data_IF_956550883783
#
_entry.id   IF_956550883783
#
_cell.length_a   1.000
_cell.length_b   1.000
_cell.length_c   1.000
_cell.angle_alpha   90.00
_cell.angle_beta   90.00
_cell.angle_gamma   90.00
#
_symmetry.space_group_name_H-M   'P 1'
#
loop_
_entity.id
_entity.type
_entity.pdbx_description
1 polymer ?
2 non-polymer ?
3 non-polymer ?
4 water ?
#
# COMPACT_ATOMS: atom_id res chain seq x y z
N UNK A 38 -10.92 0.97 -20.55
CA UNK A 38 -12.35 1.05 -20.20
C UNK A 38 -13.06 2.07 -21.08
N UNK A 39 -14.31 1.78 -21.41
CA UNK A 39 -15.18 2.64 -22.22
C UNK A 39 -15.46 3.99 -21.56
N UNK A 40 -15.29 4.06 -20.23
CA UNK A 40 -15.61 5.26 -19.44
C UNK A 40 -14.48 6.33 -19.47
N UNK A 41 -14.86 7.56 -19.75
CA UNK A 41 -13.93 8.69 -19.74
C UNK A 41 -13.65 9.12 -18.30
N UNK A 42 -12.38 9.42 -18.03
CA UNK A 42 -11.93 9.75 -16.67
C UNK A 42 -11.32 11.15 -16.59
N UNK A 43 -11.95 11.97 -15.76
CA UNK A 43 -11.65 13.40 -15.63
C UNK A 43 -11.51 13.76 -14.16
N UNK A 44 -10.37 14.33 -13.83
CA UNK A 44 -10.18 14.76 -12.46
C UNK A 44 -10.58 16.20 -12.26
N UNK A 45 -11.16 16.47 -11.08
CA UNK A 45 -11.44 17.83 -10.62
C UNK A 45 -10.37 18.21 -9.59
N UNK A 46 -9.56 19.20 -9.93
CA UNK A 46 -8.43 19.60 -9.10
C UNK A 46 -8.56 21.06 -8.72
N UNK A 47 -8.10 21.40 -7.53
CA UNK A 47 -8.15 22.76 -7.04
C UNK A 47 -7.64 22.84 -5.62
N UNK A 48 -7.17 24.01 -5.25
CA UNK A 48 -6.73 24.25 -3.89
C UNK A 48 -7.86 23.94 -2.91
N UNK A 49 -7.52 23.82 -1.64
CA UNK A 49 -8.49 23.66 -0.55
C UNK A 49 -9.61 24.72 -0.63
N UNK A 50 -10.85 24.29 -0.42
CA UNK A 50 -12.04 25.17 -0.51
C UNK A 50 -12.19 25.91 -1.83
N UNK A 51 -11.62 25.40 -2.93
CA UNK A 51 -11.85 26.05 -4.22
C UNK A 51 -13.25 25.79 -4.73
N UNK A 52 -13.88 24.71 -4.26
CA UNK A 52 -15.23 24.39 -4.64
C UNK A 52 -15.42 23.05 -5.35
N UNK A 53 -14.50 22.10 -5.14
CA UNK A 53 -14.47 20.86 -5.90
C UNK A 53 -15.64 19.99 -5.51
N UNK A 54 -15.83 19.78 -4.20
CA UNK A 54 -16.97 19.04 -3.66
C UNK A 54 -18.29 19.55 -4.22
N UNK A 55 -18.47 20.88 -4.08
CA UNK A 55 -19.63 21.60 -4.62
C UNK A 55 -19.91 21.28 -6.09
N UNK A 56 -18.89 21.42 -6.95
CA UNK A 56 -19.02 21.27 -8.41
C UNK A 56 -19.37 19.82 -8.76
N UNK A 57 -18.61 18.91 -8.19
CA UNK A 57 -18.83 17.48 -8.30
C UNK A 57 -20.31 17.15 -8.05
N UNK A 58 -20.90 17.70 -7.00
CA UNK A 58 -22.29 17.45 -6.69
C UNK A 58 -23.29 18.06 -7.65
N UNK A 59 -22.90 19.17 -8.28
CA UNK A 59 -23.64 19.76 -9.40
C UNK A 59 -23.56 18.83 -10.62
N UNK A 60 -22.33 18.42 -10.97
CA UNK A 60 -22.08 17.59 -12.14
C UNK A 60 -22.84 16.28 -12.07
N UNK A 61 -22.90 15.72 -10.85
CA UNK A 61 -23.65 14.49 -10.55
C UNK A 61 -25.03 14.50 -11.16
N UNK A 62 -25.78 15.56 -10.84
CA UNK A 62 -27.19 15.69 -11.14
C UNK A 62 -27.47 15.93 -12.64
N UNK A 63 -26.47 16.37 -13.38
CA UNK A 63 -26.71 16.90 -14.71
C UNK A 63 -27.03 15.90 -15.79
N UNK A 64 -26.47 14.71 -15.69
CA UNK A 64 -26.70 13.65 -16.66
C UNK A 64 -26.80 12.32 -15.93
N UNK A 65 -27.62 11.39 -16.44
CA UNK A 65 -27.53 10.02 -15.95
C UNK A 65 -26.21 9.43 -16.41
N UNK A 66 -25.61 10.03 -17.44
CA UNK A 66 -24.35 9.52 -17.97
C UNK A 66 -23.13 10.01 -17.18
N UNK A 67 -23.34 10.85 -16.19
CA UNK A 67 -22.21 11.39 -15.45
C UNK A 67 -22.24 10.89 -14.02
N UNK A 68 -21.18 10.22 -13.61
CA UNK A 68 -21.08 9.74 -12.24
C UNK A 68 -19.86 10.38 -11.58
N UNK A 69 -19.85 10.45 -10.24
CA UNK A 69 -18.72 11.03 -9.49
C UNK A 69 -18.06 10.12 -8.45
N UNK A 70 -16.73 10.21 -8.33
CA UNK A 70 -16.03 9.59 -7.17
C UNK A 70 -15.58 10.63 -6.13
N UNK A 71 -16.32 10.73 -5.01
CA UNK A 71 -16.00 11.62 -3.90
C UNK A 71 -14.61 11.29 -3.31
N UNK A 72 -13.89 12.30 -2.84
CA UNK A 72 -12.57 12.12 -2.21
C UNK A 72 -12.73 11.64 -0.77
N UNK A 73 -12.14 10.48 -0.42
CA UNK A 73 -12.38 9.90 0.89
C UNK A 73 -12.30 10.87 2.09
N UNK A 74 -11.44 11.87 2.02
CA UNK A 74 -11.10 12.60 3.25
C UNK A 74 -12.06 13.63 3.90
N UNK A 75 -13.07 14.19 3.20
CA UNK A 75 -14.10 15.01 3.91
C UNK A 75 -15.04 14.20 4.81
N UNK A 76 -15.48 13.05 4.32
CA UNK A 76 -16.32 12.16 5.13
C UNK A 76 -15.58 11.77 6.42
N UNK A 77 -14.25 11.83 6.40
CA UNK A 77 -13.48 11.54 7.60
C UNK A 77 -13.62 12.63 8.67
N UNK A 78 -13.91 13.86 8.27
CA UNK A 78 -13.90 14.98 9.23
C UNK A 78 -15.21 15.18 9.99
N UNK A 79 -16.33 15.03 9.30
CA UNK A 79 -17.67 15.27 9.86
C UNK A 79 -18.15 14.24 10.91
N UNK A 80 -19.14 14.65 11.72
CA UNK A 80 -19.78 13.74 12.69
C UNK A 80 -21.26 13.55 12.37
N UNK A 89 -24.79 5.06 11.45
CA UNK A 89 -23.40 5.50 11.53
C UNK A 89 -22.47 4.33 11.86
N UNK A 90 -21.60 3.98 10.90
CA UNK A 90 -20.65 2.88 11.06
C UNK A 90 -19.34 3.07 10.24
N UNK A 91 -19.07 2.14 9.31
CA UNK A 91 -17.88 2.14 8.39
C UNK A 91 -16.45 2.16 8.99
N UNK A 92 -15.71 1.07 8.76
CA UNK A 92 -14.35 0.89 9.29
C UNK A 92 -13.35 1.89 8.70
N UNK A 93 -13.57 2.27 7.45
CA UNK A 93 -12.73 3.29 6.82
C UNK A 93 -13.02 4.70 7.38
N UNK A 94 -14.28 4.99 7.68
CA UNK A 94 -14.64 6.28 8.25
C UNK A 94 -14.10 6.37 9.69
N UNK A 95 -14.20 5.26 10.41
CA UNK A 95 -13.69 5.16 11.75
C UNK A 95 -12.16 5.34 11.76
N UNK A 96 -11.47 4.69 10.82
CA UNK A 96 -10.00 4.71 10.75
C UNK A 96 -9.58 6.08 10.29
N UNK A 97 -10.20 6.52 9.18
CA UNK A 97 -9.87 7.82 8.61
C UNK A 97 -10.14 8.96 9.57
N UNK A 98 -11.29 8.94 10.24
CA UNK A 98 -11.62 9.92 11.29
C UNK A 98 -10.60 9.99 12.41
N UNK A 99 -10.15 8.84 12.89
CA UNK A 99 -8.98 8.85 13.83
C UNK A 99 -7.69 9.40 13.23
N UNK A 100 -7.30 8.83 12.09
CA UNK A 100 -6.05 9.27 11.47
C UNK A 100 -6.04 10.79 11.14
N UNK A 101 -7.16 11.32 10.66
CA UNK A 101 -7.25 12.78 10.41
C UNK A 101 -7.08 13.60 11.68
N UNK A 102 -7.72 13.18 12.76
CA UNK A 102 -7.65 13.89 14.01
C UNK A 102 -6.23 13.79 14.56
N UNK A 103 -5.57 12.66 14.34
CA UNK A 103 -4.20 12.50 14.83
C UNK A 103 -3.22 13.32 14.00
N UNK A 104 -3.48 13.37 12.70
CA UNK A 104 -2.81 14.29 11.77
C UNK A 104 -2.79 15.73 12.26
N UNK A 105 -3.93 16.19 12.77
CA UNK A 105 -4.07 17.58 13.20
C UNK A 105 -3.21 17.94 14.42
N UNK A 106 -2.98 16.98 15.32
CA UNK A 106 -2.27 17.23 16.56
C UNK A 106 -0.77 17.04 16.44
N UNK A 107 -0.36 16.15 15.52
CA UNK A 107 1.05 15.81 15.37
C UNK A 107 1.34 15.30 13.96
N UNK A 108 1.42 16.22 12.98
CA UNK A 108 1.56 15.79 11.61
C UNK A 108 2.88 15.05 11.35
N UNK A 109 3.94 15.39 12.07
CA UNK A 109 5.20 14.72 11.85
C UNK A 109 5.19 13.25 12.36
N UNK A 110 4.24 12.90 13.23
CA UNK A 110 4.05 11.47 13.60
C UNK A 110 3.18 10.70 12.60
N UNK A 111 2.08 11.33 12.22
CA UNK A 111 0.97 10.69 11.49
C UNK A 111 0.81 10.91 9.96
N UNK A 112 1.63 11.79 9.34
CA UNK A 112 1.48 12.20 7.91
C UNK A 112 1.61 11.03 6.95
N UNK A 113 2.67 10.25 7.17
CA UNK A 113 2.94 9.11 6.35
C UNK A 113 1.79 8.09 6.40
N UNK A 114 1.26 7.85 7.60
CA UNK A 114 0.16 6.94 7.82
C UNK A 114 -1.09 7.55 7.20
N UNK A 115 -1.29 8.85 7.43
CA UNK A 115 -2.52 9.46 6.93
C UNK A 115 -2.52 9.37 5.41
N UNK A 116 -1.40 9.76 4.81
CA UNK A 116 -1.34 9.81 3.35
C UNK A 116 -1.52 8.45 2.70
N UNK A 117 -0.90 7.41 3.27
CA UNK A 117 -1.11 6.02 2.84
C UNK A 117 -2.58 5.61 2.81
N UNK A 118 -3.23 5.79 3.94
CA UNK A 118 -4.63 5.41 3.98
C UNK A 118 -5.52 6.30 3.08
N UNK A 119 -5.25 7.61 3.03
CA UNK A 119 -5.99 8.48 2.15
C UNK A 119 -5.90 7.98 0.69
N UNK A 120 -4.69 7.63 0.27
CA UNK A 120 -4.40 7.15 -1.08
C UNK A 120 -4.98 5.76 -1.37
N UNK A 121 -4.83 4.80 -0.46
CA UNK A 121 -5.58 3.54 -0.51
C UNK A 121 -7.10 3.76 -0.65
N UNK A 122 -7.64 4.64 0.19
CA UNK A 122 -9.05 4.95 0.19
C UNK A 122 -9.45 5.45 -1.22
N UNK A 123 -8.60 6.30 -1.82
CA UNK A 123 -8.87 6.86 -3.14
C UNK A 123 -8.93 5.80 -4.25
N UNK A 124 -7.90 4.95 -4.36
CA UNK A 124 -7.79 3.96 -5.44
C UNK A 124 -9.00 3.01 -5.37
N UNK A 125 -9.25 2.49 -4.18
CA UNK A 125 -10.38 1.59 -3.99
C UNK A 125 -11.74 2.26 -4.35
N UNK A 126 -11.93 3.53 -4.03
CA UNK A 126 -13.21 4.19 -4.39
C UNK A 126 -13.31 4.45 -5.90
N UNK A 127 -12.17 4.78 -6.53
CA UNK A 127 -12.13 5.08 -7.95
C UNK A 127 -12.20 3.78 -8.78
N UNK A 128 -11.57 2.71 -8.28
CA UNK A 128 -11.74 1.38 -8.87
C UNK A 128 -13.16 0.83 -8.71
N UNK A 129 -13.75 0.92 -7.51
CA UNK A 129 -15.13 0.49 -7.27
C UNK A 129 -16.13 1.16 -8.22
N UNK A 130 -16.00 2.48 -8.41
CA UNK A 130 -16.93 3.22 -9.27
C UNK A 130 -16.75 2.89 -10.73
N UNK A 131 -15.50 2.61 -11.09
CA UNK A 131 -15.11 2.25 -12.41
C UNK A 131 -15.73 0.91 -12.78
N UNK A 132 -15.77 -0.01 -11.82
CA UNK A 132 -16.38 -1.32 -12.01
C UNK A 132 -17.88 -1.36 -11.96
N UNK A 133 -18.47 -0.61 -11.04
CA UNK A 133 -19.87 -0.81 -10.71
C UNK A 133 -20.90 -0.03 -11.48
N UNK A 134 -20.49 0.98 -12.25
CA UNK A 134 -21.49 1.78 -12.97
C UNK A 134 -21.11 2.27 -14.35
N UNK A 135 -22.00 3.08 -14.94
CA UNK A 135 -21.89 3.56 -16.32
C UNK A 135 -21.69 2.45 -17.36
N UNK A 136 -22.24 1.27 -17.06
CA UNK A 136 -22.17 0.14 -17.97
C UNK A 136 -23.24 0.30 -19.08
N UNK A 137 -24.35 0.93 -18.73
CA UNK A 137 -25.45 1.21 -19.65
C UNK A 137 -25.36 2.63 -20.25
N UNK A 138 -24.26 3.31 -20.03
CA UNK A 138 -24.13 4.70 -20.49
C UNK A 138 -23.68 4.81 -21.94
N UNK A 139 -24.31 5.73 -22.66
CA UNK A 139 -23.94 5.96 -24.05
C UNK A 139 -22.66 6.81 -24.16
N UNK A 140 -22.56 7.83 -23.32
CA UNK A 140 -21.43 8.75 -23.27
C UNK A 140 -20.94 8.85 -21.80
N UNK A 141 -20.27 7.78 -21.29
CA UNK A 141 -20.03 7.79 -19.86
C UNK A 141 -18.78 8.58 -19.48
N UNK A 142 -18.92 9.36 -18.42
CA UNK A 142 -17.84 10.16 -17.85
C UNK A 142 -17.89 9.95 -16.34
N UNK A 143 -16.74 9.63 -15.79
CA UNK A 143 -16.61 9.50 -14.36
C UNK A 143 -15.69 10.68 -13.92
N UNK A 144 -16.19 11.50 -13.02
CA UNK A 144 -15.40 12.60 -12.47
C UNK A 144 -14.76 12.20 -11.11
N UNK A 145 -13.43 12.14 -11.08
CA UNK A 145 -12.70 11.94 -9.82
C UNK A 145 -12.49 13.26 -9.08
N UNK A 146 -13.10 13.41 -7.89
CA UNK A 146 -12.70 14.48 -6.96
C UNK A 146 -11.25 14.28 -6.53
N UNK A 147 -10.36 15.16 -7.02
CA UNK A 147 -8.92 15.05 -6.81
C UNK A 147 -8.38 13.79 -7.43
N UNK A 148 -7.07 13.55 -7.33
CA UNK A 148 -6.44 12.39 -7.96
C UNK A 148 -5.25 11.91 -7.18
N UNK A 149 -4.80 10.71 -7.52
CA UNK A 149 -3.65 10.13 -6.83
C UNK A 149 -2.43 11.01 -7.10
N UNK A 150 -2.48 11.76 -8.22
CA UNK A 150 -1.44 12.73 -8.60
C UNK A 150 -1.39 13.97 -7.74
N UNK A 151 -2.53 14.62 -7.50
CA UNK A 151 -2.52 15.74 -6.56
C UNK A 151 -2.16 15.23 -5.16
N UNK A 152 -2.76 14.11 -4.75
CA UNK A 152 -2.48 13.56 -3.42
C UNK A 152 -0.96 13.43 -3.17
N UNK A 153 -0.22 13.01 -4.20
CA UNK A 153 1.22 12.83 -4.10
C UNK A 153 1.98 14.12 -4.40
N UNK A 154 1.85 14.63 -5.62
CA UNK A 154 2.70 15.75 -6.06
C UNK A 154 2.29 17.12 -5.50
N UNK A 155 1.03 17.28 -5.08
CA UNK A 155 0.62 18.46 -4.33
C UNK A 155 0.74 18.19 -2.82
N UNK A 156 -0.13 17.32 -2.28
CA UNK A 156 -0.30 17.28 -0.82
C UNK A 156 0.77 16.55 0.03
N UNK A 157 1.12 15.33 -0.38
CA UNK A 157 2.19 14.57 0.28
C UNK A 157 3.50 15.33 0.19
N UNK A 158 3.81 15.83 -1.01
CA UNK A 158 5.01 16.59 -1.30
C UNK A 158 5.12 17.81 -0.41
N UNK A 159 3.97 18.41 -0.13
CA UNK A 159 3.86 19.50 0.82
C UNK A 159 4.20 19.07 2.24
N UNK A 160 3.71 17.88 2.63
CA UNK A 160 3.99 17.35 3.98
C UNK A 160 5.50 17.16 4.20
N UNK A 161 6.17 16.62 3.19
CA UNK A 161 7.59 16.42 3.18
C UNK A 161 8.30 17.76 3.25
N UNK A 162 7.90 18.64 2.34
CA UNK A 162 8.55 19.94 2.25
C UNK A 162 8.37 20.68 3.56
N UNK A 163 7.31 20.37 4.34
CA UNK A 163 7.07 20.98 5.66
C UNK A 163 7.66 20.23 6.84
N UNK A 164 8.41 19.20 6.49
CA UNK A 164 9.17 18.40 7.42
C UNK A 164 8.28 17.50 8.33
N UNK A 165 7.09 17.11 7.81
CA UNK A 165 6.19 16.19 8.51
C UNK A 165 6.39 14.73 8.11
N UNK A 166 7.14 14.48 7.04
CA UNK A 166 7.72 13.16 6.74
C UNK A 166 9.19 13.44 6.53
N UNK A 167 10.07 12.55 7.00
CA UNK A 167 11.50 12.60 6.68
C UNK A 167 11.75 12.02 5.29
N UNK A 168 13.01 11.85 4.92
CA UNK A 168 13.35 11.34 3.60
C UNK A 168 12.90 9.88 3.33
N UNK A 169 13.05 9.01 4.31
CA UNK A 169 12.66 7.61 4.16
C UNK A 169 11.13 7.47 4.06
N UNK A 170 10.39 8.09 4.98
CA UNK A 170 8.91 8.12 4.86
C UNK A 170 8.47 8.60 3.47
N UNK A 171 9.02 9.75 3.03
CA UNK A 171 8.77 10.28 1.69
C UNK A 171 9.26 9.35 0.55
N UNK A 172 10.51 8.84 0.62
CA UNK A 172 11.02 7.88 -0.40
C UNK A 172 10.17 6.58 -0.41
N UNK A 173 9.78 6.08 0.77
CA UNK A 173 8.88 4.89 0.91
C UNK A 173 7.49 5.19 0.31
N UNK A 174 6.92 6.33 0.71
CA UNK A 174 5.63 6.73 0.16
C UNK A 174 5.65 6.78 -1.36
N UNK A 175 6.66 7.45 -1.95
CA UNK A 175 6.81 7.53 -3.40
C UNK A 175 6.96 6.16 -4.08
N UNK A 176 7.81 5.31 -3.50
CA UNK A 176 7.94 3.91 -3.96
C UNK A 176 6.58 3.18 -3.93
N UNK A 177 5.91 3.25 -2.78
CA UNK A 177 4.58 2.69 -2.52
C UNK A 177 3.56 3.27 -3.53
N UNK A 178 3.65 4.59 -3.78
CA UNK A 178 2.68 5.29 -4.61
C UNK A 178 2.78 4.83 -6.05
N UNK A 179 4.01 4.77 -6.57
CA UNK A 179 4.30 4.29 -7.89
C UNK A 179 3.73 2.89 -8.07
N UNK A 180 4.12 1.99 -7.16
CA UNK A 180 3.68 0.60 -7.24
C UNK A 180 2.16 0.46 -7.02
N UNK A 181 1.59 1.06 -5.96
CA UNK A 181 0.13 0.97 -5.78
C UNK A 181 -0.56 1.38 -7.07
N UNK A 182 -0.05 2.41 -7.74
CA UNK A 182 -0.66 2.86 -8.98
C UNK A 182 -0.29 2.04 -10.21
N UNK A 183 0.98 1.66 -10.34
CA UNK A 183 1.36 0.84 -11.49
C UNK A 183 0.63 -0.50 -11.53
N UNK A 184 0.71 -1.24 -10.42
CA UNK A 184 0.08 -2.55 -10.33
C UNK A 184 -1.44 -2.49 -10.25
N UNK A 185 -2.00 -1.57 -9.46
CA UNK A 185 -3.46 -1.44 -9.26
C UNK A 185 -4.16 -0.33 -10.05
N UNK A 186 -3.45 0.75 -10.35
CA UNK A 186 -4.12 1.96 -10.86
C UNK A 186 -4.05 2.24 -12.35
N UNK A 187 -3.66 1.23 -13.12
CA UNK A 187 -3.53 1.33 -14.58
C UNK A 187 -4.85 1.67 -15.30
N UNK A 188 -5.98 1.30 -14.71
CA UNK A 188 -7.26 1.60 -15.35
C UNK A 188 -7.74 3.02 -14.96
N UNK A 189 -6.94 3.73 -14.16
CA UNK A 189 -7.34 5.03 -13.61
C UNK A 189 -6.60 6.19 -14.24
N UNK A 190 -5.89 5.96 -15.33
CA UNK A 190 -5.18 7.04 -16.01
C UNK A 190 -6.19 8.05 -16.54
N UNK A 191 -5.82 9.34 -16.49
CA UNK A 191 -6.80 10.39 -16.74
C UNK A 191 -6.87 10.73 -18.20
N UNK A 192 -8.09 10.95 -18.68
CA UNK A 192 -8.35 11.39 -20.02
C UNK A 192 -8.30 12.91 -20.07
N UNK A 193 -8.57 13.55 -18.94
CA UNK A 193 -8.58 15.00 -18.83
C UNK A 193 -8.52 15.46 -17.37
N UNK A 194 -8.24 16.74 -17.20
CA UNK A 194 -8.25 17.40 -15.90
C UNK A 194 -8.97 18.73 -15.99
N UNK A 195 -9.80 19.01 -14.98
CA UNK A 195 -10.45 20.30 -14.83
C UNK A 195 -9.93 20.93 -13.57
N UNK A 196 -9.31 22.09 -13.79
CA UNK A 196 -8.67 22.85 -12.76
C UNK A 196 -9.58 24.00 -12.35
N UNK A 197 -10.13 23.89 -11.16
CA UNK A 197 -10.86 24.97 -10.54
C UNK A 197 -9.82 25.86 -9.87
N UNK A 198 -9.56 26.97 -10.54
CA UNK A 198 -8.51 27.93 -10.18
C UNK A 198 -9.19 29.06 -9.43
N UNK A 199 -8.77 29.26 -8.17
CA UNK A 199 -9.22 30.39 -7.35
C UNK A 199 -8.00 30.99 -6.63
N UNK A 200 -8.10 32.25 -6.22
CA UNK A 200 -6.97 32.88 -5.51
C UNK A 200 -6.79 32.33 -4.10
N UNK A 201 -5.54 32.36 -3.56
CA UNK A 201 -5.44 31.89 -2.19
C UNK A 201 -6.51 32.52 -1.29
N UNK A 202 -6.90 33.75 -1.63
CA UNK A 202 -7.84 34.50 -0.81
C UNK A 202 -9.29 34.09 -0.96
N UNK A 203 -9.66 33.59 -2.13
CA UNK A 203 -10.97 32.98 -2.32
C UNK A 203 -11.08 31.79 -1.39
N UNK A 204 -10.06 30.95 -1.37
CA UNK A 204 -10.14 29.70 -0.60
C UNK A 204 -10.17 29.89 0.89
N UNK A 205 -9.42 30.88 1.38
CA UNK A 205 -9.43 31.24 2.79
C UNK A 205 -10.84 31.67 3.17
N UNK A 206 -11.44 32.54 2.36
CA UNK A 206 -12.84 32.95 2.57
C UNK A 206 -13.77 31.75 2.54
N UNK A 207 -13.58 30.87 1.55
CA UNK A 207 -14.42 29.69 1.48
C UNK A 207 -14.25 28.71 2.64
N UNK A 208 -13.02 28.52 3.13
CA UNK A 208 -12.75 27.81 4.38
C UNK A 208 -13.52 28.43 5.55
N UNK A 209 -13.50 29.75 5.63
CA UNK A 209 -14.32 30.49 6.59
C UNK A 209 -15.83 30.29 6.31
N UNK A 210 -16.23 30.21 5.04
CA UNK A 210 -17.63 29.90 4.74
C UNK A 210 -18.01 28.50 5.26
N UNK A 211 -17.18 27.49 4.94
CA UNK A 211 -17.46 26.08 5.27
C UNK A 211 -17.48 25.83 6.79
N UNK A 212 -16.54 26.47 7.50
CA UNK A 212 -16.57 26.50 8.96
C UNK A 212 -16.24 25.17 9.63
N UNK A 213 -15.38 24.39 8.99
CA UNK A 213 -14.84 23.19 9.60
C UNK A 213 -13.89 23.67 10.70
N UNK A 214 -14.05 23.13 11.91
CA UNK A 214 -13.32 23.58 13.10
C UNK A 214 -11.83 23.58 12.90
N UNK A 215 -11.32 22.39 12.61
CA UNK A 215 -9.90 22.12 12.43
C UNK A 215 -9.26 23.09 11.44
N UNK A 216 -9.98 23.41 10.38
CA UNK A 216 -9.45 24.16 9.24
C UNK A 216 -9.33 25.68 9.41
N UNK A 217 -9.94 26.23 10.45
CA UNK A 217 -10.04 27.69 10.59
C UNK A 217 -8.70 28.39 10.82
N UNK A 218 -7.75 27.67 11.39
CA UNK A 218 -6.42 28.19 11.67
C UNK A 218 -5.49 28.17 10.47
N UNK A 219 -5.92 27.52 9.38
CA UNK A 219 -5.12 27.47 8.15
C UNK A 219 -4.76 28.87 7.70
N UNK A 220 -3.46 29.14 7.52
CA UNK A 220 -2.98 30.41 6.99
C UNK A 220 -2.98 30.50 5.47
N UNK A 221 -2.98 31.74 5.00
CA UNK A 221 -2.94 32.12 3.59
C UNK A 221 -1.66 31.63 2.91
N UNK A 222 -0.57 31.55 3.68
CA UNK A 222 0.73 31.18 3.16
C UNK A 222 0.78 29.69 2.81
N UNK A 223 0.11 28.88 3.62
CA UNK A 223 -0.06 27.47 3.34
C UNK A 223 -0.81 27.34 2.03
N UNK A 224 -1.93 28.06 1.93
CA UNK A 224 -2.75 28.07 0.70
C UNK A 224 -1.99 28.57 -0.52
N UNK A 225 -1.14 29.58 -0.33
CA UNK A 225 -0.34 30.11 -1.44
C UNK A 225 0.66 29.09 -2.01
N UNK A 226 1.32 28.36 -1.11
CA UNK A 226 2.23 27.27 -1.47
C UNK A 226 1.49 26.26 -2.33
N UNK A 227 0.42 25.71 -1.74
CA UNK A 227 -0.49 24.80 -2.43
C UNK A 227 -1.02 25.36 -3.74
N UNK A 228 -1.29 26.68 -3.79
CA UNK A 228 -1.74 27.34 -5.02
C UNK A 228 -0.65 27.38 -6.09
N UNK A 229 0.53 27.87 -5.73
CA UNK A 229 1.68 27.82 -6.64
C UNK A 229 1.96 26.39 -7.12
N UNK A 230 1.85 25.42 -6.22
CA UNK A 230 1.94 24.00 -6.56
C UNK A 230 0.98 23.65 -7.68
N UNK A 231 -0.29 23.96 -7.45
CA UNK A 231 -1.32 23.79 -8.49
C UNK A 231 -0.94 24.53 -9.80
N UNK A 232 -0.48 25.77 -9.70
CA UNK A 232 -0.14 26.58 -10.90
C UNK A 232 0.98 25.95 -11.77
N UNK A 233 2.03 25.48 -11.10
CA UNK A 233 3.15 24.79 -11.76
C UNK A 233 2.73 23.50 -12.46
N UNK A 234 1.86 22.73 -11.81
CA UNK A 234 1.40 21.46 -12.36
C UNK A 234 0.50 21.65 -13.59
N UNK A 235 -0.49 22.53 -13.46
CA UNK A 235 -1.62 22.53 -14.39
C UNK A 235 -1.66 23.68 -15.39
N UNK A 236 -1.14 24.85 -15.04
CA UNK A 236 -1.07 25.99 -15.98
C UNK A 236 0.26 25.92 -16.75
N UNK A 237 1.37 26.28 -16.10
CA UNK A 237 2.72 26.19 -16.67
C UNK A 237 3.06 24.80 -17.19
N UNK A 238 2.66 23.79 -16.40
CA UNK A 238 2.97 22.40 -16.68
C UNK A 238 4.47 22.17 -16.63
N UNK A 239 5.11 22.89 -15.70
CA UNK A 239 6.53 22.74 -15.35
C UNK A 239 6.73 21.62 -14.34
N UNK A 240 5.67 21.27 -13.61
CA UNK A 240 5.79 20.21 -12.62
C UNK A 240 5.97 18.86 -13.32
N UNK A 241 7.16 18.31 -13.18
CA UNK A 241 7.49 17.02 -13.78
C UNK A 241 7.05 15.91 -12.83
N UNK A 242 6.36 14.91 -13.38
CA UNK A 242 5.92 13.75 -12.61
C UNK A 242 6.64 12.47 -13.02
N UNK A 243 6.38 11.40 -12.28
CA UNK A 243 6.87 10.09 -12.61
C UNK A 243 5.84 9.35 -13.47
N UNK A 244 4.88 10.11 -14.01
CA UNK A 244 3.80 9.54 -14.80
C UNK A 244 3.79 10.15 -16.18
N UNK A 245 4.27 9.37 -17.14
CA UNK A 245 4.63 9.86 -18.48
C UNK A 245 3.46 10.50 -19.20
N UNK A 246 2.37 9.75 -19.29
CA UNK A 246 1.17 10.19 -20.00
C UNK A 246 0.62 11.55 -19.53
N UNK A 247 0.71 11.84 -18.23
CA UNK A 247 0.15 13.04 -17.61
C UNK A 247 0.57 14.33 -18.29
N UNK A 248 1.83 14.39 -18.71
CA UNK A 248 2.37 15.56 -19.41
C UNK A 248 1.54 15.86 -20.67
N UNK A 249 0.84 14.84 -21.16
CA UNK A 249 0.06 14.95 -22.39
C UNK A 249 -1.45 15.17 -22.20
N UNK A 250 -1.94 15.05 -20.96
CA UNK A 250 -3.38 15.09 -20.71
C UNK A 250 -3.93 16.53 -20.84
N UNK A 251 -5.02 16.71 -21.61
CA UNK A 251 -5.67 18.01 -21.80
C UNK A 251 -6.17 18.58 -20.48
N UNK A 252 -6.00 19.88 -20.27
CA UNK A 252 -6.36 20.53 -19.02
C UNK A 252 -7.30 21.71 -19.28
N UNK A 253 -8.52 21.65 -18.76
CA UNK A 253 -9.43 22.79 -18.76
C UNK A 253 -9.29 23.64 -17.49
N UNK A 254 -8.89 24.90 -17.62
CA UNK A 254 -8.83 25.74 -16.44
C UNK A 254 -10.09 26.61 -16.33
N UNK A 255 -10.75 26.57 -15.18
CA UNK A 255 -11.98 27.30 -14.93
C UNK A 255 -11.70 28.25 -13.79
N UNK A 256 -12.06 29.53 -14.00
CA UNK A 256 -12.10 30.57 -12.94
C UNK A 256 -13.31 30.40 -12.06
N UNK A 257 -13.07 30.09 -10.79
CA UNK A 257 -14.18 29.84 -9.90
C UNK A 257 -14.21 30.83 -8.74
N UNK A 258 -13.58 31.98 -8.94
CA UNK A 258 -13.59 33.01 -7.93
C UNK A 258 -14.99 33.52 -7.70
N UNK A 259 -15.71 33.83 -8.77
CA UNK A 259 -17.10 34.23 -8.68
C UNK A 259 -17.89 33.04 -8.18
N UNK A 260 -18.74 33.29 -7.20
CA UNK A 260 -19.64 32.27 -6.72
C UNK A 260 -20.32 31.62 -7.95
N UNK A 261 -20.49 30.29 -7.90
CA UNK A 261 -21.12 29.54 -9.03
C UNK A 261 -22.24 28.59 -8.60
N UNK A 262 -22.50 28.56 -7.31
CA UNK A 262 -23.46 27.63 -6.74
C UNK A 262 -24.90 27.78 -7.28
N UNK A 263 -25.31 29.00 -7.61
CA UNK A 263 -26.67 29.23 -8.15
C UNK A 263 -26.59 29.68 -9.58
N UNK A 264 -25.39 29.63 -10.15
CA UNK A 264 -25.14 30.24 -11.42
C UNK A 264 -23.99 29.49 -12.11
N UNK A 265 -24.25 28.23 -12.48
CA UNK A 265 -23.16 27.43 -12.98
C UNK A 265 -23.18 27.15 -14.48
N UNK A 266 -24.14 27.73 -15.20
CA UNK A 266 -24.32 27.27 -16.58
C UNK A 266 -23.14 27.46 -17.52
N UNK A 267 -22.47 28.61 -17.50
CA UNK A 267 -21.30 28.80 -18.38
C UNK A 267 -20.18 27.84 -18.02
N UNK A 268 -20.05 27.53 -16.74
CA UNK A 268 -19.03 26.58 -16.27
C UNK A 268 -19.32 25.18 -16.81
N UNK A 269 -20.55 24.71 -16.60
CA UNK A 269 -20.94 23.44 -17.24
C UNK A 269 -20.78 23.48 -18.77
N UNK A 270 -21.09 24.63 -19.39
CA UNK A 270 -20.92 24.71 -20.84
C UNK A 270 -19.48 24.43 -21.28
N UNK A 271 -18.51 24.95 -20.52
CA UNK A 271 -17.11 24.73 -20.87
C UNK A 271 -16.67 23.29 -20.69
N UNK A 272 -17.21 22.66 -19.64
CA UNK A 272 -17.09 21.21 -19.41
C UNK A 272 -17.61 20.42 -20.59
N UNK A 273 -18.84 20.74 -21.04
CA UNK A 273 -19.40 20.03 -22.18
C UNK A 273 -18.57 20.21 -23.45
N UNK A 274 -18.04 21.40 -23.72
CA UNK A 274 -17.14 21.63 -24.85
C UNK A 274 -15.80 20.86 -24.73
N UNK A 275 -15.15 21.03 -23.58
CA UNK A 275 -13.93 20.30 -23.26
C UNK A 275 -14.13 18.80 -23.57
N UNK A 276 -15.08 18.16 -22.89
CA UNK A 276 -15.41 16.74 -23.10
C UNK A 276 -15.53 16.36 -24.58
N UNK A 277 -16.09 17.28 -25.37
CA UNK A 277 -16.31 17.04 -26.78
C UNK A 277 -15.01 16.86 -27.55
N UNK A 278 -13.94 17.50 -27.09
CA UNK A 278 -12.64 17.40 -27.74
C UNK A 278 -12.02 16.03 -27.51
N UNK A 279 -12.38 15.40 -26.38
CA UNK A 279 -11.79 14.13 -25.96
C UNK A 279 -12.54 12.93 -26.55
N UNK B 38 -2.98 -21.73 -11.80
CA UNK B 38 -1.64 -21.43 -12.38
C UNK B 38 -0.78 -22.70 -12.43
N UNK B 39 0.00 -22.82 -13.50
CA UNK B 39 0.93 -23.93 -13.71
C UNK B 39 2.12 -23.81 -12.75
N UNK B 40 2.57 -22.59 -12.47
CA UNK B 40 3.59 -22.39 -11.42
C UNK B 40 2.96 -22.72 -10.06
N UNK B 41 3.55 -23.71 -9.39
CA UNK B 41 3.19 -24.02 -8.01
C UNK B 41 3.91 -23.06 -7.05
N UNK B 42 3.13 -22.33 -6.24
CA UNK B 42 3.76 -21.48 -5.22
C UNK B 42 3.78 -22.19 -3.87
N UNK B 43 4.99 -22.30 -3.32
CA UNK B 43 5.20 -22.93 -2.03
C UNK B 43 5.91 -21.96 -1.11
N UNK B 44 5.29 -21.66 0.01
CA UNK B 44 5.97 -20.82 1.02
C UNK B 44 6.78 -21.64 2.07
N UNK B 45 7.90 -21.06 2.50
CA UNK B 45 8.74 -21.66 3.53
C UNK B 45 8.62 -20.77 4.78
N UNK B 46 8.05 -21.34 5.83
CA UNK B 46 7.76 -20.63 7.08
C UNK B 46 8.60 -21.14 8.24
N UNK B 47 8.57 -20.39 9.34
CA UNK B 47 9.38 -20.71 10.49
C UNK B 47 9.93 -19.51 11.21
N UNK B 48 10.35 -19.76 12.45
CA UNK B 48 10.85 -18.71 13.32
C UNK B 48 12.13 -18.03 12.83
N UNK B 49 12.43 -16.87 13.42
CA UNK B 49 13.73 -16.22 13.26
C UNK B 49 14.85 -17.25 13.41
N UNK B 50 15.67 -17.32 12.36
CA UNK B 50 16.94 -18.08 12.31
C UNK B 50 16.77 -19.58 12.32
N UNK B 51 15.55 -20.06 12.05
CA UNK B 51 15.25 -21.50 11.97
C UNK B 51 16.11 -22.16 10.91
N UNK B 52 16.42 -21.41 9.86
CA UNK B 52 17.14 -21.93 8.70
C UNK B 52 16.38 -21.83 7.38
N UNK B 53 15.45 -20.88 7.33
CA UNK B 53 14.58 -20.67 6.17
C UNK B 53 15.43 -20.24 4.99
N UNK B 54 16.34 -19.28 5.18
CA UNK B 54 17.20 -18.84 4.12
C UNK B 54 18.16 -19.93 3.64
N UNK B 55 18.80 -20.58 4.61
CA UNK B 55 19.68 -21.74 4.39
C UNK B 55 18.96 -22.81 3.55
N UNK B 56 17.72 -23.14 3.95
CA UNK B 56 16.90 -24.15 3.27
C UNK B 56 16.44 -23.72 1.86
N UNK B 57 16.18 -22.44 1.69
CA UNK B 57 15.73 -21.95 0.42
C UNK B 57 16.87 -22.01 -0.60
N UNK B 58 18.06 -21.58 -0.19
CA UNK B 58 19.24 -21.55 -1.04
C UNK B 58 19.69 -22.98 -1.44
N UNK B 59 19.56 -23.94 -0.52
CA UNK B 59 19.71 -25.38 -0.83
C UNK B 59 18.81 -25.77 -2.02
N UNK B 60 17.50 -25.58 -1.86
CA UNK B 60 16.49 -25.96 -2.82
C UNK B 60 16.76 -25.40 -4.21
N UNK B 61 17.06 -24.10 -4.26
CA UNK B 61 17.25 -23.41 -5.54
C UNK B 61 18.20 -24.15 -6.52
N UNK B 62 19.27 -24.74 -6.01
CA UNK B 62 20.26 -25.38 -6.91
C UNK B 62 19.91 -26.81 -7.32
N UNK B 63 18.80 -27.35 -6.82
CA UNK B 63 18.50 -28.78 -7.01
C UNK B 63 17.65 -29.11 -8.25
N UNK B 64 17.15 -28.08 -8.90
CA UNK B 64 16.22 -28.27 -9.99
C UNK B 64 16.15 -27.01 -10.80
N UNK B 65 16.26 -27.22 -12.10
CA UNK B 65 16.05 -26.22 -13.10
C UNK B 65 14.60 -25.74 -13.04
N UNK B 66 13.67 -26.61 -12.60
CA UNK B 66 12.28 -26.23 -12.41
C UNK B 66 12.05 -25.54 -11.06
N UNK B 67 13.09 -25.43 -10.21
CA UNK B 67 12.92 -24.76 -8.92
C UNK B 67 13.57 -23.41 -8.80
N UNK B 68 12.74 -22.45 -8.44
CA UNK B 68 13.13 -21.08 -8.25
C UNK B 68 12.66 -20.63 -6.88
N UNK B 69 13.33 -19.62 -6.29
CA UNK B 69 13.00 -19.13 -4.95
C UNK B 69 12.86 -17.60 -4.97
N UNK B 70 12.05 -17.08 -4.04
CA UNK B 70 11.95 -15.62 -3.84
C UNK B 70 12.36 -15.26 -2.42
N UNK B 71 13.56 -14.72 -2.25
CA UNK B 71 13.93 -14.46 -0.88
C UNK B 71 13.14 -13.32 -0.25
N UNK B 72 13.07 -13.32 1.07
CA UNK B 72 12.27 -12.34 1.81
C UNK B 72 13.04 -11.03 1.78
N UNK B 73 12.33 -9.89 1.92
CA UNK B 73 12.96 -8.60 1.69
C UNK B 73 13.97 -8.14 2.74
N UNK B 74 13.63 -8.27 4.02
CA UNK B 74 14.45 -7.62 5.07
C UNK B 74 15.91 -8.10 5.19
N UNK B 75 16.16 -9.38 4.91
CA UNK B 75 17.50 -9.96 4.92
C UNK B 75 18.49 -9.14 4.07
N UNK B 76 18.02 -8.68 2.91
CA UNK B 76 18.87 -7.85 2.08
C UNK B 76 19.11 -6.50 2.75
N UNK B 77 18.16 -6.06 3.57
CA UNK B 77 18.23 -4.72 4.16
C UNK B 77 19.36 -4.58 5.18
N UNK B 78 19.67 -5.69 5.86
CA UNK B 78 20.71 -5.78 6.89
C UNK B 78 22.18 -5.57 6.43
N UNK B 79 22.58 -6.21 5.31
CA UNK B 79 23.98 -6.16 4.80
C UNK B 79 24.38 -4.83 4.13
N UNK B 80 25.70 -4.62 3.92
CA UNK B 80 26.18 -3.41 3.21
C UNK B 80 27.21 -3.66 2.07
N UNK B 81 28.44 -3.99 2.43
CA UNK B 81 29.57 -4.06 1.49
C UNK B 81 29.69 -2.79 0.64
N UNK B 90 23.52 0.84 -3.25
CA UNK B 90 22.43 1.77 -2.99
C UNK B 90 21.27 1.64 -3.98
N UNK B 91 20.45 0.59 -3.88
CA UNK B 91 19.16 0.60 -4.61
C UNK B 91 18.13 1.22 -3.67
N UNK B 92 17.06 1.77 -4.24
CA UNK B 92 16.15 2.56 -3.42
C UNK B 92 15.56 1.70 -2.29
N UNK B 93 14.98 0.55 -2.62
CA UNK B 93 14.40 -0.33 -1.58
C UNK B 93 15.44 -0.64 -0.49
N UNK B 94 16.70 -0.77 -0.91
CA UNK B 94 17.77 -1.10 0.01
C UNK B 94 18.09 0.07 0.95
N UNK B 95 18.05 1.30 0.43
CA UNK B 95 18.31 2.49 1.28
C UNK B 95 17.18 2.70 2.31
N UNK B 96 15.96 2.76 1.81
CA UNK B 96 14.75 2.77 2.61
C UNK B 96 14.71 1.66 3.63
N UNK B 97 15.07 0.47 3.17
CA UNK B 97 15.01 -0.74 3.96
C UNK B 97 15.98 -0.74 5.11
N UNK B 98 17.23 -0.36 4.86
CA UNK B 98 18.21 -0.25 5.94
C UNK B 98 17.77 0.74 7.01
N UNK B 99 17.39 1.94 6.54
CA UNK B 99 16.95 3.02 7.40
C UNK B 99 15.78 2.63 8.27
N UNK B 100 14.72 2.09 7.65
CA UNK B 100 13.54 1.76 8.43
C UNK B 100 13.78 0.57 9.36
N UNK B 101 14.57 -0.40 8.92
CA UNK B 101 15.03 -1.48 9.83
C UNK B 101 15.64 -0.90 11.11
N UNK B 102 16.57 0.02 10.94
CA UNK B 102 17.29 0.60 12.07
C UNK B 102 16.35 1.41 13.00
N UNK B 103 15.44 2.17 12.41
CA UNK B 103 14.46 2.95 13.18
C UNK B 103 13.52 2.06 13.97
N UNK B 104 13.14 0.94 13.37
CA UNK B 104 12.33 -0.08 14.05
C UNK B 104 12.96 -0.63 15.31
N UNK B 105 14.23 -0.99 15.18
CA UNK B 105 14.98 -1.58 16.26
C UNK B 105 15.07 -0.58 17.39
N UNK B 106 15.19 0.67 17.00
CA UNK B 106 15.51 1.78 17.86
C UNK B 106 14.23 2.33 18.54
N UNK B 107 13.11 2.42 17.80
CA UNK B 107 11.84 2.98 18.33
C UNK B 107 10.59 2.29 17.73
N UNK B 108 10.27 1.08 18.24
CA UNK B 108 9.27 0.17 17.65
C UNK B 108 7.82 0.71 17.56
N UNK B 109 7.34 1.34 18.64
CA UNK B 109 6.05 1.99 18.73
C UNK B 109 5.82 3.16 17.73
N UNK B 110 6.89 3.60 17.07
CA UNK B 110 6.85 4.69 16.08
C UNK B 110 6.88 4.18 14.64
N UNK B 111 7.60 3.08 14.42
CA UNK B 111 7.95 2.63 13.05
C UNK B 111 7.32 1.31 12.61
N UNK B 112 6.74 0.56 13.53
CA UNK B 112 6.14 -0.73 13.17
C UNK B 112 5.25 -0.68 11.94
N UNK B 113 4.24 0.19 11.96
CA UNK B 113 3.38 0.38 10.79
C UNK B 113 4.12 0.59 9.47
N UNK B 114 5.01 1.60 9.43
CA UNK B 114 5.78 1.93 8.23
C UNK B 114 6.65 0.75 7.81
N UNK B 115 7.24 0.08 8.79
CA UNK B 115 8.12 -1.05 8.50
C UNK B 115 7.36 -2.22 7.87
N UNK B 116 6.28 -2.62 8.52
CA UNK B 116 5.53 -3.78 8.11
C UNK B 116 4.89 -3.53 6.76
N UNK B 117 4.38 -2.30 6.57
CA UNK B 117 3.73 -1.94 5.31
C UNK B 117 4.77 -2.05 4.19
N UNK B 118 5.95 -1.48 4.44
CA UNK B 118 7.01 -1.51 3.44
C UNK B 118 7.61 -2.91 3.17
N UNK B 119 7.72 -3.73 4.22
CA UNK B 119 8.14 -5.13 4.07
C UNK B 119 7.14 -5.91 3.20
N UNK B 120 5.85 -5.73 3.46
CA UNK B 120 4.84 -6.45 2.66
C UNK B 120 4.84 -6.00 1.20
N UNK B 121 4.94 -4.69 0.95
CA UNK B 121 4.99 -4.17 -0.42
C UNK B 121 6.12 -4.82 -1.21
N UNK B 122 7.27 -4.86 -0.57
CA UNK B 122 8.49 -5.30 -1.16
C UNK B 122 8.45 -6.78 -1.44
N UNK B 123 7.92 -7.53 -0.47
CA UNK B 123 7.67 -8.95 -0.63
C UNK B 123 6.68 -9.25 -1.74
N UNK B 124 5.51 -8.59 -1.75
CA UNK B 124 4.53 -8.75 -2.82
C UNK B 124 5.12 -8.38 -4.18
N UNK B 125 5.86 -7.28 -4.22
CA UNK B 125 6.32 -6.86 -5.52
C UNK B 125 7.33 -7.89 -6.02
N UNK B 126 8.20 -8.37 -5.13
CA UNK B 126 9.20 -9.38 -5.49
C UNK B 126 8.59 -10.73 -5.84
N UNK B 127 7.57 -11.18 -5.09
CA UNK B 127 6.87 -12.42 -5.43
C UNK B 127 6.18 -12.31 -6.80
N UNK B 128 5.42 -11.24 -7.01
CA UNK B 128 4.74 -11.01 -8.30
C UNK B 128 5.68 -10.97 -9.51
N UNK B 129 6.89 -10.50 -9.28
CA UNK B 129 7.89 -10.29 -10.31
C UNK B 129 8.51 -11.61 -10.80
N UNK B 130 8.81 -12.50 -9.84
CA UNK B 130 9.24 -13.85 -10.16
C UNK B 130 8.11 -14.63 -10.80
N UNK B 131 6.94 -14.57 -10.19
CA UNK B 131 5.75 -15.26 -10.69
C UNK B 131 5.42 -14.87 -12.15
N UNK B 132 5.92 -13.72 -12.57
CA UNK B 132 5.65 -13.22 -13.91
C UNK B 132 6.83 -13.30 -14.86
N UNK B 133 8.02 -13.56 -14.31
CA UNK B 133 9.27 -13.46 -15.06
C UNK B 133 10.05 -14.76 -15.24
N UNK B 134 10.21 -15.55 -14.17
CA UNK B 134 11.07 -16.73 -14.22
C UNK B 134 10.33 -18.06 -14.44
N UNK B 135 11.06 -19.15 -14.70
CA UNK B 135 10.47 -20.49 -14.80
C UNK B 135 9.70 -20.83 -16.10
N UNK B 136 9.68 -19.92 -17.07
CA UNK B 136 8.71 -20.02 -18.18
C UNK B 136 8.66 -21.28 -19.08
N UNK B 137 9.76 -22.01 -19.19
CA UNK B 137 9.76 -23.23 -20.01
C UNK B 137 10.06 -24.53 -19.23
N UNK B 138 9.88 -24.47 -17.90
CA UNK B 138 9.95 -25.63 -17.01
C UNK B 138 8.67 -26.46 -17.17
N UNK B 139 8.74 -27.78 -17.07
CA UNK B 139 7.51 -28.58 -17.16
C UNK B 139 6.78 -28.77 -15.83
N UNK B 140 7.53 -28.77 -14.73
CA UNK B 140 6.94 -28.78 -13.38
C UNK B 140 7.54 -27.64 -12.58
N UNK B 141 7.19 -26.37 -12.94
CA UNK B 141 7.85 -25.25 -12.26
C UNK B 141 7.28 -25.07 -10.83
N UNK B 142 8.17 -24.71 -9.90
CA UNK B 142 7.83 -24.44 -8.49
C UNK B 142 8.53 -23.18 -8.04
N UNK B 143 7.76 -22.25 -7.48
CA UNK B 143 8.30 -21.06 -6.90
C UNK B 143 8.18 -21.20 -5.40
N UNK B 144 9.32 -21.19 -4.73
CA UNK B 144 9.37 -21.22 -3.29
C UNK B 144 9.47 -19.79 -2.76
N UNK B 145 8.49 -19.38 -1.97
CA UNK B 145 8.55 -18.08 -1.30
C UNK B 145 9.21 -18.23 0.07
N UNK B 146 10.21 -17.40 0.37
CA UNK B 146 10.78 -17.31 1.73
C UNK B 146 9.82 -16.45 2.57
N UNK B 147 9.12 -17.09 3.51
CA UNK B 147 7.90 -16.55 4.16
C UNK B 147 6.76 -16.22 3.16
N UNK B 148 5.77 -15.45 3.62
CA UNK B 148 4.60 -15.14 2.80
C UNK B 148 3.84 -13.92 3.35
N UNK B 149 2.84 -13.46 2.62
CA UNK B 149 2.04 -12.34 3.09
C UNK B 149 1.21 -12.74 4.33
N UNK B 150 0.84 -14.01 4.40
CA UNK B 150 0.04 -14.53 5.51
C UNK B 150 0.80 -14.52 6.84
N UNK B 151 2.00 -15.08 6.83
CA UNK B 151 2.91 -15.01 7.96
C UNK B 151 3.29 -13.57 8.32
N UNK B 152 3.45 -12.72 7.30
CA UNK B 152 3.80 -11.34 7.59
C UNK B 152 2.75 -10.67 8.53
N UNK B 153 1.49 -10.84 8.17
CA UNK B 153 0.36 -10.31 8.92
C UNK B 153 0.08 -11.10 10.22
N UNK B 154 0.06 -12.43 10.15
CA UNK B 154 -0.40 -13.21 11.29
C UNK B 154 0.71 -13.56 12.30
N UNK B 155 1.95 -13.41 11.90
CA UNK B 155 3.01 -13.71 12.86
C UNK B 155 3.58 -12.39 13.32
N UNK B 156 4.09 -11.63 12.35
CA UNK B 156 4.88 -10.49 12.66
C UNK B 156 4.01 -9.29 12.99
N UNK B 157 3.11 -8.93 12.09
CA UNK B 157 2.26 -7.75 12.29
C UNK B 157 1.40 -7.91 13.55
N UNK B 158 0.82 -9.09 13.74
CA UNK B 158 0.08 -9.43 14.94
C UNK B 158 0.86 -9.27 16.26
N UNK B 159 2.06 -9.86 16.38
CA UNK B 159 2.88 -9.67 17.61
C UNK B 159 3.20 -8.19 17.89
N UNK B 160 3.45 -7.43 16.81
CA UNK B 160 3.57 -5.98 16.92
C UNK B 160 2.30 -5.29 17.51
N UNK B 161 1.12 -5.62 17.03
CA UNK B 161 -0.12 -5.08 17.61
C UNK B 161 -0.19 -5.44 19.10
N UNK B 162 0.11 -6.71 19.39
CA UNK B 162 0.15 -7.25 20.77
C UNK B 162 1.25 -6.68 21.65
N UNK B 163 2.33 -6.20 21.04
CA UNK B 163 3.44 -5.58 21.76
C UNK B 163 3.18 -4.09 22.05
N UNK B 164 2.06 -3.56 21.57
CA UNK B 164 1.75 -2.11 21.64
C UNK B 164 2.62 -1.24 20.74
N UNK B 165 3.40 -1.89 19.88
CA UNK B 165 4.17 -1.22 18.86
C UNK B 165 3.27 -0.71 17.73
N UNK B 166 2.08 -1.26 17.56
CA UNK B 166 1.05 -0.55 16.77
C UNK B 166 -0.14 -0.27 17.64
N UNK B 167 -0.71 0.93 17.53
CA UNK B 167 -2.00 1.24 18.13
C UNK B 167 -3.23 0.60 17.38
N UNK B 168 -4.40 0.55 18.01
CA UNK B 168 -5.58 -0.03 17.32
C UNK B 168 -5.83 0.45 15.86
N UNK B 169 -5.82 1.77 15.65
CA UNK B 169 -5.96 2.43 14.33
C UNK B 169 -4.96 1.96 13.29
N UNK B 170 -3.70 1.86 13.68
CA UNK B 170 -2.64 1.39 12.81
C UNK B 170 -2.84 -0.06 12.39
N UNK B 171 -3.24 -0.89 13.36
CA UNK B 171 -3.42 -2.32 13.14
C UNK B 171 -4.51 -2.55 12.12
N UNK B 172 -5.60 -1.80 12.30
CA UNK B 172 -6.79 -1.96 11.50
C UNK B 172 -6.65 -1.30 10.13
N UNK B 173 -5.93 -0.17 10.05
CA UNK B 173 -5.48 0.37 8.72
C UNK B 173 -4.66 -0.67 7.97
N UNK B 174 -3.68 -1.25 8.67
CA UNK B 174 -2.82 -2.26 8.09
C UNK B 174 -3.58 -3.49 7.59
N UNK B 175 -4.53 -3.98 8.37
CA UNK B 175 -5.27 -5.18 7.98
C UNK B 175 -6.16 -4.88 6.76
N UNK B 176 -6.78 -3.70 6.76
CA UNK B 176 -7.65 -3.26 5.66
C UNK B 176 -6.83 -3.18 4.34
N UNK B 177 -5.67 -2.52 4.36
CA UNK B 177 -4.73 -2.44 3.23
C UNK B 177 -4.38 -3.86 2.77
N UNK B 178 -3.79 -4.65 3.67
CA UNK B 178 -3.58 -6.09 3.41
C UNK B 178 -4.78 -6.79 2.72
N UNK B 179 -5.97 -6.73 3.32
CA UNK B 179 -7.22 -7.25 2.75
C UNK B 179 -7.50 -6.86 1.29
N UNK B 180 -7.71 -5.57 1.04
CA UNK B 180 -8.03 -5.07 -0.30
C UNK B 180 -6.95 -5.48 -1.32
N UNK B 181 -5.70 -5.29 -0.94
CA UNK B 181 -4.60 -5.45 -1.87
C UNK B 181 -4.32 -6.90 -2.27
N UNK B 182 -4.66 -7.84 -1.39
CA UNK B 182 -4.46 -9.26 -1.67
C UNK B 182 -5.71 -9.84 -2.34
N UNK B 183 -6.85 -9.21 -2.10
CA UNK B 183 -8.05 -9.62 -2.82
C UNK B 183 -8.07 -9.01 -4.24
N UNK B 184 -7.06 -8.20 -4.55
CA UNK B 184 -6.74 -7.91 -5.95
C UNK B 184 -5.61 -8.84 -6.44
N UNK B 185 -4.60 -9.07 -5.58
CA UNK B 185 -3.32 -9.67 -6.03
C UNK B 185 -2.94 -11.00 -5.36
N UNK B 186 -3.34 -11.17 -4.10
CA UNK B 186 -3.05 -12.40 -3.37
C UNK B 186 -3.57 -13.65 -4.06
N UNK B 187 -4.30 -13.43 -5.17
CA UNK B 187 -4.95 -14.50 -5.94
C UNK B 187 -3.99 -15.24 -6.86
N UNK B 188 -3.23 -14.46 -7.65
CA UNK B 188 -2.17 -15.01 -8.46
C UNK B 188 -1.00 -15.37 -7.55
N UNK B 189 -1.06 -14.89 -6.31
CA UNK B 189 -0.04 -15.15 -5.30
C UNK B 189 -0.33 -16.39 -4.45
N UNK B 190 -1.59 -16.84 -4.49
CA UNK B 190 -2.12 -17.92 -3.65
C UNK B 190 -1.22 -19.14 -3.66
N UNK B 191 -1.13 -19.78 -2.51
CA UNK B 191 -0.19 -20.88 -2.33
C UNK B 191 -0.81 -22.26 -2.57
N UNK B 192 -0.05 -23.13 -3.20
CA UNK B 192 -0.40 -24.56 -3.33
C UNK B 192 0.00 -25.37 -2.12
N UNK B 193 0.94 -24.85 -1.33
CA UNK B 193 1.29 -25.53 -0.09
C UNK B 193 2.26 -24.76 0.75
N UNK B 194 2.32 -25.08 2.03
CA UNK B 194 3.30 -24.52 2.93
C UNK B 194 4.23 -25.58 3.46
N UNK B 195 5.49 -25.17 3.57
CA UNK B 195 6.51 -25.92 4.24
C UNK B 195 6.89 -25.19 5.53
N UNK B 196 6.68 -25.87 6.66
CA UNK B 196 7.02 -25.32 7.97
C UNK B 196 8.35 -25.86 8.49
N UNK B 197 9.35 -25.00 8.59
CA UNK B 197 10.60 -25.35 9.28
C UNK B 197 10.60 -25.15 10.81
N UNK B 198 10.47 -26.27 11.50
CA UNK B 198 10.24 -26.25 12.93
C UNK B 198 11.53 -26.51 13.68
N UNK B 199 11.96 -25.46 14.40
CA UNK B 199 13.06 -25.48 15.35
C UNK B 199 12.58 -24.89 16.67
N UNK B 200 13.16 -25.34 17.78
CA UNK B 200 12.78 -24.80 19.08
C UNK B 200 13.37 -23.41 19.23
N UNK B 201 12.80 -22.59 20.13
CA UNK B 201 13.40 -21.28 20.42
C UNK B 201 14.87 -21.36 20.75
N UNK B 202 15.26 -22.31 21.61
CA UNK B 202 16.66 -22.49 21.99
C UNK B 202 17.53 -22.66 20.73
N UNK B 203 17.13 -23.59 19.88
CA UNK B 203 17.78 -23.80 18.59
C UNK B 203 17.87 -22.47 17.87
N UNK B 204 16.71 -21.82 17.73
CA UNK B 204 16.63 -20.54 17.02
C UNK B 204 17.54 -19.47 17.63
N UNK B 205 17.58 -19.37 18.96
CA UNK B 205 18.50 -18.44 19.66
C UNK B 205 20.00 -18.65 19.39
N UNK B 206 20.43 -19.91 19.44
CA UNK B 206 21.79 -20.29 19.07
C UNK B 206 22.11 -19.89 17.63
N UNK B 207 21.14 -20.07 16.72
CA UNK B 207 21.30 -19.71 15.31
C UNK B 207 21.34 -18.21 15.03
N UNK B 208 20.64 -17.39 15.84
CA UNK B 208 20.81 -15.93 15.80
C UNK B 208 22.27 -15.59 16.14
N UNK B 209 22.80 -16.35 17.10
CA UNK B 209 24.17 -16.24 17.56
C UNK B 209 25.17 -16.59 16.45
N UNK B 210 24.99 -17.75 15.83
CA UNK B 210 25.86 -18.18 14.73
C UNK B 210 25.81 -17.19 13.59
N UNK B 211 24.62 -16.74 13.25
CA UNK B 211 24.49 -15.77 12.18
C UNK B 211 25.20 -14.47 12.57
N UNK B 212 25.13 -14.13 13.85
CA UNK B 212 25.95 -13.05 14.43
C UNK B 212 25.67 -11.66 13.87
N UNK B 213 24.51 -11.50 13.23
CA UNK B 213 24.07 -10.21 12.72
C UNK B 213 23.97 -9.33 13.95
N UNK B 214 24.77 -8.28 13.97
CA UNK B 214 24.98 -7.48 15.19
C UNK B 214 23.71 -7.04 15.93
N UNK B 215 22.79 -6.40 15.22
CA UNK B 215 21.56 -5.82 15.81
C UNK B 215 20.56 -6.86 16.34
N UNK B 216 20.84 -8.14 16.09
CA UNK B 216 19.94 -9.21 16.50
C UNK B 216 20.37 -9.90 17.81
N UNK B 217 21.60 -9.63 18.25
CA UNK B 217 22.17 -10.32 19.41
C UNK B 217 21.48 -10.03 20.76
N UNK B 218 20.50 -9.13 20.74
CA UNK B 218 19.79 -8.73 21.94
C UNK B 218 18.38 -9.30 22.03
N UNK B 219 17.85 -9.77 20.90
CA UNK B 219 16.60 -10.52 20.87
C UNK B 219 16.65 -11.61 21.94
N UNK B 220 15.67 -11.62 22.88
CA UNK B 220 15.71 -12.56 23.99
C UNK B 220 14.87 -13.82 23.74
N UNK B 221 15.19 -14.92 24.43
CA UNK B 221 14.45 -16.19 24.28
C UNK B 221 12.94 -15.95 24.26
N UNK B 222 12.46 -15.22 25.26
CA UNK B 222 11.03 -14.99 25.45
C UNK B 222 10.36 -14.49 24.17
N UNK B 223 11.06 -13.68 23.39
CA UNK B 223 10.53 -13.16 22.14
C UNK B 223 10.30 -14.28 21.13
N UNK B 224 11.28 -15.19 21.01
CA UNK B 224 11.17 -16.31 20.07
C UNK B 224 10.14 -17.33 20.53
N UNK B 225 9.94 -17.45 21.84
CA UNK B 225 8.88 -18.35 22.34
C UNK B 225 7.47 -17.91 21.90
N UNK B 226 7.30 -16.60 21.73
CA UNK B 226 6.03 -16.04 21.30
C UNK B 226 5.79 -16.33 19.81
N UNK B 227 6.80 -16.05 19.00
CA UNK B 227 6.71 -16.28 17.56
C UNK B 227 6.55 -17.76 17.31
N UNK B 228 7.32 -18.57 18.05
CA UNK B 228 7.15 -20.03 18.06
C UNK B 228 5.69 -20.43 18.24
N UNK B 229 5.07 -19.87 19.28
CA UNK B 229 3.75 -20.31 19.68
C UNK B 229 2.76 -20.00 18.59
N UNK B 230 2.95 -18.85 17.93
CA UNK B 230 2.08 -18.47 16.83
C UNK B 230 2.22 -19.38 15.61
N UNK B 231 3.47 -19.73 15.29
CA UNK B 231 3.67 -20.65 14.18
C UNK B 231 2.95 -21.97 14.44
N UNK B 232 3.17 -22.52 15.63
CA UNK B 232 2.50 -23.79 16.01
C UNK B 232 0.97 -23.62 15.98
N UNK B 233 0.50 -22.48 16.46
CA UNK B 233 -0.93 -22.20 16.45
C UNK B 233 -1.45 -22.21 15.01
N UNK B 234 -0.70 -21.58 14.09
CA UNK B 234 -1.11 -21.49 12.69
C UNK B 234 -0.93 -22.81 11.91
N UNK B 235 0.27 -23.38 11.97
CA UNK B 235 0.63 -24.47 11.06
C UNK B 235 0.53 -25.88 11.63
N UNK B 236 0.56 -26.01 12.94
CA UNK B 236 0.38 -27.31 13.57
C UNK B 236 -1.06 -27.52 14.04
N UNK B 237 -1.43 -26.86 15.14
CA UNK B 237 -2.75 -27.01 15.76
C UNK B 237 -3.87 -26.37 14.90
N UNK B 238 -3.48 -25.50 13.97
CA UNK B 238 -4.38 -24.86 12.99
C UNK B 238 -5.56 -24.12 13.64
N UNK B 239 -5.35 -23.71 14.88
CA UNK B 239 -6.34 -23.01 15.69
C UNK B 239 -6.36 -21.53 15.34
N UNK B 240 -5.50 -21.13 14.41
CA UNK B 240 -5.42 -19.72 14.02
C UNK B 240 -6.36 -19.38 12.87
N UNK B 241 -7.13 -18.32 13.04
CA UNK B 241 -8.07 -17.88 12.01
C UNK B 241 -7.57 -16.66 11.26
N UNK B 242 -7.71 -16.71 9.94
CA UNK B 242 -7.26 -15.64 9.06
C UNK B 242 -8.40 -15.29 8.12
N UNK B 243 -8.25 -14.20 7.37
CA UNK B 243 -9.29 -13.78 6.42
C UNK B 243 -9.38 -14.68 5.20
N UNK B 244 -8.25 -15.28 4.87
CA UNK B 244 -8.03 -15.98 3.62
C UNK B 244 -8.51 -17.41 3.76
N UNK B 245 -9.73 -17.65 3.30
CA UNK B 245 -10.47 -18.87 3.63
C UNK B 245 -9.85 -20.16 3.10
N UNK B 246 -9.25 -20.11 1.91
CA UNK B 246 -8.60 -21.29 1.32
C UNK B 246 -7.47 -21.85 2.20
N UNK B 247 -6.80 -20.96 2.94
CA UNK B 247 -5.67 -21.33 3.81
C UNK B 247 -5.97 -22.44 4.83
N UNK B 248 -7.24 -22.65 5.14
CA UNK B 248 -7.63 -23.69 6.11
C UNK B 248 -7.44 -25.10 5.57
N UNK B 249 -7.43 -25.25 4.25
CA UNK B 249 -7.35 -26.56 3.64
C UNK B 249 -5.99 -26.80 2.94
N UNK B 250 -5.23 -25.71 2.77
CA UNK B 250 -3.90 -25.73 2.16
C UNK B 250 -2.98 -26.81 2.75
N UNK B 251 -2.40 -27.67 1.89
CA UNK B 251 -1.48 -28.69 2.39
C UNK B 251 -0.29 -28.09 3.14
N UNK B 252 0.13 -28.73 4.22
CA UNK B 252 1.28 -28.27 4.99
C UNK B 252 2.27 -29.44 5.11
N UNK B 253 3.56 -29.18 4.91
CA UNK B 253 4.59 -30.15 5.23
C UNK B 253 5.37 -29.59 6.38
N UNK B 254 5.50 -30.39 7.44
CA UNK B 254 6.34 -29.99 8.55
C UNK B 254 7.63 -30.80 8.65
N UNK B 255 8.75 -30.08 8.64
CA UNK B 255 10.11 -30.59 8.74
C UNK B 255 10.76 -30.09 10.04
N UNK B 256 11.08 -31.04 10.90
CA UNK B 256 11.86 -30.73 12.09
C UNK B 256 13.29 -30.44 11.73
N UNK B 257 13.73 -29.22 11.98
CA UNK B 257 15.06 -28.80 11.53
C UNK B 257 15.97 -28.45 12.71
N UNK B 258 15.63 -28.99 13.88
CA UNK B 258 16.46 -28.85 15.09
C UNK B 258 17.92 -29.32 14.98
N UNK B 259 18.16 -30.30 14.11
CA UNK B 259 19.52 -30.79 13.82
C UNK B 259 20.08 -30.06 12.61
N UNK B 260 21.35 -29.68 12.65
CA UNK B 260 21.98 -29.02 11.50
C UNK B 260 21.80 -29.86 10.23
N UNK B 261 21.32 -29.22 9.15
CA UNK B 261 21.00 -29.95 7.91
C UNK B 261 21.87 -29.47 6.76
N UNK B 262 22.87 -28.68 7.10
CA UNK B 262 23.75 -28.06 6.12
C UNK B 262 24.32 -29.09 5.15
N UNK B 263 24.98 -30.12 5.67
CA UNK B 263 25.48 -31.14 4.75
C UNK B 263 24.74 -32.46 4.88
N UNK B 264 23.59 -32.42 5.52
CA UNK B 264 22.74 -33.61 5.63
C UNK B 264 21.32 -33.13 5.51
N UNK B 265 20.87 -32.96 4.27
CA UNK B 265 19.56 -32.38 4.02
C UNK B 265 18.81 -33.21 2.99
N UNK B 266 19.48 -34.26 2.49
CA UNK B 266 18.85 -35.11 1.49
C UNK B 266 17.51 -35.60 1.95
N UNK B 267 17.43 -36.03 3.22
CA UNK B 267 16.18 -36.59 3.71
C UNK B 267 15.04 -35.56 3.71
N UNK B 268 15.34 -34.32 4.09
CA UNK B 268 14.39 -33.21 3.97
C UNK B 268 13.89 -33.02 2.55
N UNK B 269 14.83 -33.02 1.62
CA UNK B 269 14.49 -32.78 0.22
C UNK B 269 13.62 -33.92 -0.33
N UNK B 270 13.99 -35.15 -0.01
CA UNK B 270 13.15 -36.30 -0.30
C UNK B 270 11.72 -36.04 0.19
N UNK B 271 11.58 -35.54 1.42
CA UNK B 271 10.27 -35.14 1.93
C UNK B 271 9.58 -34.05 1.08
N UNK B 272 10.29 -32.98 0.75
CA UNK B 272 9.72 -31.94 -0.17
C UNK B 272 9.25 -32.47 -1.54
N UNK B 273 10.08 -33.29 -2.19
CA UNK B 273 9.73 -33.86 -3.52
C UNK B 273 8.45 -34.72 -3.45
N UNK B 274 8.40 -35.59 -2.43
CA UNK B 274 7.18 -36.26 -1.97
C UNK B 274 5.95 -35.33 -1.85
N UNK B 275 6.13 -34.21 -1.16
CA UNK B 275 5.04 -33.28 -0.88
C UNK B 275 4.58 -32.65 -2.21
N UNK B 276 5.55 -32.29 -3.04
CA UNK B 276 5.28 -31.64 -4.33
C UNK B 276 4.53 -32.50 -5.34
N UNK B 277 4.66 -33.82 -5.22
CA UNK B 277 4.06 -34.73 -6.19
C UNK B 277 2.62 -35.02 -5.81
N UNK B 278 2.16 -34.43 -4.69
CA UNK B 278 0.81 -34.64 -4.14
C UNK B 278 -0.10 -33.41 -4.20
N UNK B 279 0.38 -32.32 -4.79
CA UNK B 279 -0.42 -31.09 -4.88
C UNK B 279 -1.14 -30.99 -6.22
#
# INVERSE_FOLDING_TARGET
MGSSHHHHHHSGLVPRGSHMATPPKRSSPSFSASSEGTRIKKISIEGNIAAGKSTFVNILKQLSEDWEVVPEPVARWSNVQSTQDEFEELTMEQKNGGNVLQMMYEKPERWSFTFQTYACLSMIRAQLASLNGKLKDAEKPVLFFERSVYSARYIFASNLYESESMNETEWTIYQDWHDWMNNQFGQSLELDGIIYLQATPETCLHRIYLRGRNEEQGIPLEYLEKLHYKHESWLLHRTLKTNFDYLQEVPILTLDVNEDFKDKYESLVEKVKEFLSTL
MGSSHHHHHHSGLVPRGSHMATPPKRSSPSFSASSEGTRIKKISIEGNIAAGKSTFVNILKQLSEDWEVVPEPVARWSNVQSTQDEFEELTMEQKNGGNVLQMMYEKPERWSFTFQTYACLSMIRAQLASLNGKLKDAEKPVLFFERSVYSARYIFASNLYESESMNETEWTIYQDWHDWMNNQFGQSLELDGIIYLQATPETCLHRIYLRGRNEEQGIPLEYLEKLHYKHESWLLHRTLKTNFDYLQEVPILTLDVNEDFKDKYESLVEKVKEFLSTL
#
